data_IF_887916352651
#
_entry.id   IF_887916352651
#
_cell.length_a   1.000
_cell.length_b   1.000
_cell.length_c   1.000
_cell.angle_alpha   90.00
_cell.angle_beta   90.00
_cell.angle_gamma   90.00
#
_symmetry.space_group_name_H-M   'P 1'
#
loop_
_entity.id
_entity.type
_entity.pdbx_description
1 polymer ?
#
# COMPACT_ATOMS: atom_id res chain seq x y z
N UNK A 1 0.20 -16.96 -4.12
CA UNK A 1 -1.24 -17.43 -2.74
C UNK A 1 -1.87 -16.48 -2.46
N UNK A 2 -3.32 -15.87 -2.54
CA UNK A 2 -3.60 -14.79 -2.04
C UNK A 2 -3.64 -14.26 -0.86
N UNK A 3 -3.63 -13.43 -0.44
CA UNK A 3 -4.13 -12.80 1.55
C UNK A 3 -5.09 -13.59 1.74
N UNK A 4 -4.90 -14.42 3.07
CA UNK A 4 -5.68 -15.17 3.70
C UNK A 4 -7.49 -14.40 3.68
N UNK A 5 -8.27 -14.91 3.55
CA UNK A 5 -9.44 -13.92 3.90
C UNK A 5 -10.05 -13.21 4.92
N UNK A 6 -9.46 -14.10 6.47
CA UNK A 6 -9.56 -12.71 7.50
C UNK A 6 -8.17 -11.62 7.15
N UNK A 7 -7.56 -11.88 6.94
CA UNK A 7 -6.26 -10.79 6.82
C UNK A 7 -7.22 -9.59 6.04
N UNK A 8 -8.06 -10.16 4.89
CA UNK A 8 -8.41 -9.17 3.76
C UNK A 8 -9.70 -8.40 4.39
N UNK A 9 -10.45 -9.45 5.22
CA UNK A 9 -11.36 -9.06 6.23
C UNK A 9 -11.07 -8.06 7.01
N UNK A 10 -9.63 -8.07 7.47
CA UNK A 10 -9.35 -7.13 8.75
C UNK A 10 -8.82 -5.81 7.95
N UNK A 11 -8.37 -5.76 6.98
CA UNK A 11 -8.01 -4.62 5.99
C UNK A 11 -9.07 -4.10 5.73
N UNK A 12 -10.00 -4.46 5.46
CA UNK A 12 -11.57 -4.21 5.09
C UNK A 12 -12.50 -3.25 6.20
N UNK A 13 -11.95 -3.67 7.37
CA UNK A 13 -12.55 -2.62 8.52
C UNK A 13 -11.65 -1.94 8.93
N UNK A 14 -10.58 -1.54 8.55
CA UNK A 14 -9.19 -0.37 9.18
C UNK A 14 -10.66 1.32 8.30
N UNK A 15 -10.31 2.27 8.73
CA UNK A 15 -10.56 3.09 8.53
C UNK A 15 -10.41 3.76 7.26
N UNK A 16 -10.95 4.39 6.57
CA UNK A 16 -10.56 5.06 5.80
C UNK A 16 -9.52 6.05 6.06
N UNK A 17 -8.28 6.52 5.40
CA UNK A 17 -7.76 5.69 3.92
C UNK A 17 -6.83 4.41 4.26
N UNK A 18 -6.71 4.14 5.24
CA UNK A 18 -5.99 3.00 5.68
C UNK A 18 -5.96 1.57 5.10
N UNK A 19 -7.33 1.40 4.94
CA UNK A 19 -7.51 0.09 3.91
C UNK A 19 -7.48 0.57 3.03
N UNK A 20 -7.62 1.54 2.09
CA UNK A 20 -7.77 1.87 0.59
C UNK A 20 -6.40 1.94 0.36
N UNK A 21 -5.30 2.12 1.11
CA UNK A 21 -3.79 2.01 0.87
C UNK A 21 -3.24 0.45 0.70
N UNK A 22 -3.80 -0.35 1.80
CA UNK A 22 -3.55 -1.88 2.28
C UNK A 22 -3.97 -2.74 0.61
N UNK A 23 -5.16 -2.17 0.26
CA UNK A 23 -6.00 -2.81 -1.08
C UNK A 23 -4.77 -2.33 -1.82
N UNK A 24 -4.69 -1.06 -2.36
CA UNK A 24 -4.11 -0.75 -3.64
C UNK A 24 -2.73 -1.25 -3.36
N UNK A 25 -2.00 -1.76 -2.12
CA UNK A 25 -0.60 -2.72 -1.96
C UNK A 25 -0.69 -3.83 -2.55
N UNK A 26 -1.97 -4.06 -1.98
CA UNK A 26 -1.98 -5.90 -2.84
C UNK A 26 -2.60 -5.71 -4.00
N UNK A 27 -3.23 -4.86 -4.56
CA UNK A 27 -3.37 -5.06 -5.66
C UNK A 27 -2.35 -4.76 -6.89
N UNK A 28 -1.15 -3.58 -6.64
CA UNK A 28 0.12 -3.82 -7.17
C UNK A 28 0.80 -4.44 -6.80
N UNK A 29 0.82 -5.74 -6.16
CA UNK A 29 1.67 -6.72 -6.02
C UNK A 29 0.73 -7.82 -6.55
N UNK A 30 -0.18 -8.16 -6.62
CA UNK A 30 -0.76 -9.11 -7.42
C UNK A 30 -0.74 -9.04 -8.73
N UNK A 31 -0.98 -7.55 -9.45
CA UNK A 31 -1.06 -7.66 -10.87
C UNK A 31 -0.47 -6.54 -11.66
N UNK A 32 0.83 -5.77 -10.72
CA UNK A 32 1.31 -5.11 -10.97
C UNK A 32 0.85 -3.54 -11.52
N UNK A 33 -0.65 -3.33 -11.50
CA UNK A 33 -1.07 -2.25 -11.84
C UNK A 33 -2.90 -2.36 -11.04
N UNK A 34 -3.20 -1.07 -10.50
CA UNK A 34 -4.52 -0.25 -9.96
C UNK A 34 -5.09 0.48 -10.93
N UNK A 35 -6.58 0.57 -10.44
CA UNK A 35 -7.19 1.40 -10.58
C UNK A 35 -7.04 2.84 -9.26
N UNK A 36 -5.57 3.01 -8.69
CA UNK A 36 -5.86 3.82 -7.34
C UNK A 36 -5.59 5.05 -8.14
N UNK A 37 -5.66 6.18 -7.43
CA UNK A 37 -5.60 7.47 -7.79
C UNK A 37 -4.04 7.59 -6.86
N UNK A 38 -3.14 9.05 -7.85
CA UNK A 38 -1.48 9.16 -7.79
C UNK A 38 -1.48 8.65 -6.11
N UNK A 39 -2.70 9.36 -5.10
CA UNK A 39 -1.57 9.54 -3.82
C UNK A 39 -2.13 7.92 -3.20
N UNK A 40 -2.97 7.38 -3.78
CA UNK A 40 -3.06 6.21 -3.11
C UNK A 40 -2.02 4.89 -3.67
N UNK A 41 -1.56 5.42 -4.78
CA UNK A 41 -0.71 4.62 -5.51
C UNK A 41 0.86 4.76 -4.74
N UNK A 42 1.56 6.18 -5.12
CA UNK A 42 2.53 6.32 -3.97
C UNK A 42 2.73 5.86 -2.51
N UNK A 43 1.39 6.29 -1.55
CA UNK A 43 1.01 5.91 -0.03
C UNK A 43 1.50 4.37 0.11
N UNK A 44 0.90 3.68 -1.16
CA UNK A 44 1.05 2.11 -0.95
C UNK A 44 2.63 1.63 -1.32
N UNK A 45 3.19 2.43 -2.46
CA UNK A 45 4.94 2.25 -2.95
C UNK A 45 5.28 2.33 -1.38
N UNK A 46 5.47 3.81 -0.96
CA UNK A 46 5.92 3.83 0.44
C UNK A 46 5.55 2.27 1.60
N UNK A 47 4.62 2.18 1.70
CA UNK A 47 3.96 1.21 2.89
C UNK A 47 4.90 -0.14 2.43
N UNK A 48 4.73 -0.44 1.21
CA UNK A 48 5.60 -1.57 0.95
C UNK A 48 6.82 -1.33 0.74
N UNK A 49 7.82 -0.13 0.81
CA UNK A 49 9.13 0.02 0.39
C UNK A 49 9.50 -0.34 -0.91
N UNK A 50 8.41 -0.28 -1.74
CA UNK A 50 8.48 -0.65 -3.27
C UNK A 50 8.39 0.33 -4.03
N UNK A 51 9.79 1.04 -4.08
CA UNK A 51 9.85 2.18 -5.18
C UNK A 51 9.30 2.15 -6.49
N UNK A 52 9.51 0.81 -7.58
CA UNK A 52 8.98 1.10 -8.31
C UNK A 52 7.59 0.61 -8.52
N UNK A 53 6.79 0.69 -7.83
CA UNK A 53 5.17 1.16 -7.37
C UNK A 53 5.03 2.63 -7.67
N UNK A 54 5.84 3.76 -7.66
CA UNK A 54 5.60 4.80 -7.61
C UNK A 54 5.44 5.33 -9.01
N UNK A 55 4.51 6.44 -9.14
CA UNK A 55 4.30 6.67 -10.39
C UNK A 55 5.41 7.37 -11.21
N UNK A 56 5.04 6.50 -13.25
CA UNK A 56 6.51 6.24 -14.00
C UNK A 56 6.98 8.30 -14.10
N UNK A 57 8.23 8.05 -13.72
CA UNK A 57 9.26 9.79 -14.01
C UNK A 57 9.04 10.48 -12.57
N UNK A 58 8.70 10.00 -11.53
CA UNK A 58 9.03 9.99 -10.12
C UNK A 58 9.84 10.05 -9.69
N UNK A 59 10.67 11.24 -8.91
CA UNK A 59 11.48 10.40 -7.97
C UNK A 59 11.29 10.12 -6.30
N UNK A 60 11.70 9.36 -5.72
CA UNK A 60 11.25 9.39 -4.23
C UNK A 60 10.88 10.23 -3.65
N UNK A 61 11.89 11.41 -3.52
CA UNK A 61 11.48 12.72 -2.57
C UNK A 61 10.20 13.28 -3.05
N UNK A 62 10.08 13.71 -4.59
CA UNK A 62 8.92 14.22 -5.22
C UNK A 62 7.77 13.55 -5.05
N UNK A 63 7.87 12.09 -5.27
CA UNK A 63 6.81 11.56 -4.35
C UNK A 63 6.23 11.79 -3.18
N UNK A 64 6.87 11.60 -2.52
CA UNK A 64 6.66 11.98 -0.88
C UNK A 64 6.52 13.22 -0.58
N UNK A 65 7.13 13.90 -1.07
CA UNK A 65 6.73 15.91 -0.92
C UNK A 65 5.18 15.74 -1.18
N UNK A 66 4.48 14.93 -2.36
CA UNK A 66 3.82 15.04 -2.82
C UNK A 66 2.12 14.66 -2.19
N UNK A 67 2.82 13.48 -1.24
CA UNK A 67 1.92 13.03 -0.48
C UNK A 67 1.32 14.70 1.15
N UNK A 68 -0.01 14.98 0.95
CA UNK A 68 0.16 15.64 2.18
C UNK A 68 0.67 14.94 3.41
N UNK A 69 0.81 15.77 4.96
CA UNK A 69 0.78 15.87 6.10
C UNK A 69 0.17 14.38 6.51
N UNK A 70 -1.07 14.50 6.29
CA UNK A 70 -1.68 13.15 6.49
C UNK A 70 -1.57 11.69 6.19
N UNK A 71 -1.66 11.92 5.16
CA UNK A 71 -0.78 10.55 4.18
C UNK A 71 0.10 10.05 4.84
N UNK A 72 1.21 11.04 4.83
CA UNK A 72 2.51 10.80 5.71
C UNK A 72 2.17 10.35 7.10
N UNK A 73 1.76 10.41 7.82
CA UNK A 73 1.20 9.73 9.25
C UNK A 73 0.24 8.32 8.39
N UNK A 74 -0.82 8.17 7.69
CA UNK A 74 -1.31 7.22 7.99
C UNK A 74 -0.29 5.86 6.90
N UNK A 75 0.45 6.42 6.68
CA UNK A 75 1.76 5.13 5.97
C UNK A 75 2.81 5.15 7.54
N UNK A 76 3.12 6.26 7.78
CA UNK A 76 3.86 5.48 9.51
C UNK A 76 3.20 4.47 10.48
N UNK A 77 1.71 4.72 10.78
CA UNK A 77 0.79 4.29 11.56
C UNK A 77 0.70 2.81 10.73
N UNK A 78 0.73 2.54 9.55
CA UNK A 78 0.63 1.12 8.95
C UNK A 78 1.91 0.54 8.97
N UNK A 79 2.91 1.23 8.96
CA UNK A 79 4.10 0.24 9.09
C UNK A 79 4.67 -0.07 10.49
N UNK A 80 3.75 1.17 11.69
CA UNK A 80 4.71 0.43 12.99
C UNK A 80 3.49 -0.18 13.81
N UNK A 81 1.98 -0.25 13.72
CA UNK A 81 0.78 -0.76 14.33
C UNK A 81 -0.10 -1.55 13.52
N UNK A 82 0.18 -1.73 12.27
CA UNK A 82 -0.59 -2.75 10.77
C UNK A 82 0.38 -3.51 10.32
N UNK A 83 1.84 -3.86 10.97
CA UNK A 83 2.93 -4.31 10.11
C UNK A 83 2.34 -5.92 9.82
N UNK A 84 1.69 -6.82 10.58
CA UNK A 84 1.31 -7.72 10.20
C UNK A 84 0.13 -7.94 8.79
N UNK A 85 -0.03 -6.93 8.71
CA UNK A 85 -1.17 -6.60 7.21
C UNK A 85 -0.44 -6.54 6.14
N UNK A 86 0.82 -5.88 6.65
CA UNK A 86 1.94 -5.56 5.25
C UNK A 86 3.06 -6.64 4.89
N UNK A 87 3.10 -7.54 6.29
CA UNK A 87 3.93 -8.75 5.74
C UNK A 87 3.27 -9.88 5.19
N UNK A 88 1.68 -9.48 5.48
CA UNK A 88 0.61 -10.66 4.82
C UNK A 88 0.79 -10.41 3.63
N UNK A 89 0.51 -9.41 3.38
CA UNK A 89 0.72 -8.72 1.83
C UNK A 89 2.12 -9.50 1.16
N UNK A 90 3.28 -8.98 1.98
CA UNK A 90 4.58 -9.21 1.43
C UNK A 90 5.21 -10.74 0.86
N UNK A 91 4.16 -11.79 1.81
CA UNK A 91 4.06 -12.93 1.66
C UNK A 91 3.21 -13.46 0.90
N UNK A 92 2.25 -13.13 0.53
CA UNK A 92 1.32 -13.08 -0.48
C UNK A 92 1.79 -13.48 -1.69
N UNK A 93 2.12 -14.92 -2.39
CA UNK A 93 2.95 -15.08 -3.56
C UNK A 93 2.37 -14.11 -4.92
N UNK A 94 3.20 -13.63 -5.15
CA UNK A 94 2.90 -13.12 -7.20
C UNK A 94 2.00 -14.12 -7.64
N UNK A 95 0.89 -14.20 -8.10
CA UNK A 95 0.15 -15.11 -8.65
C UNK A 95 1.48 -15.78 -9.69
N UNK A 96 2.25 -15.77 -10.53
CA UNK A 96 2.97 -16.44 -11.38
C UNK A 96 4.55 -15.88 -10.58
#
# INVERSE_FOLDING_TARGET
MAIPKPIQDEINQLPYPLDKILNTANSLRQSGTTGASTGELIAAAFTLERIEYLPQGWGVIEAWERLDIEWQMYIKHLRQDCRHLIEAIEEAAPPF
#
